data_IF_875458735888
#
_entry.id   IF_875458735888
#
_cell.length_a   1.000
_cell.length_b   1.000
_cell.length_c   1.000
_cell.angle_alpha   90.00
_cell.angle_beta   90.00
_cell.angle_gamma   90.00
#
_symmetry.space_group_name_H-M   'P 1'
#
loop_
_entity.id
_entity.type
_entity.pdbx_description
1 polymer ?
#
# COMPACT_ATOMS: atom_id res chain seq x y z
N UNK A 1 -7.40 19.23 16.13
CA UNK A 1 -7.18 20.52 16.17
C UNK A 1 -7.82 21.45 17.05
N UNK A 2 -9.08 21.05 17.14
CA UNK A 2 -9.66 21.90 17.84
C UNK A 2 -9.05 22.02 19.93
N UNK A 3 -8.53 20.87 20.05
CA UNK A 3 -7.53 20.64 21.18
C UNK A 3 -6.39 21.37 21.13
N UNK A 4 -5.67 21.20 20.22
CA UNK A 4 -4.07 22.17 19.68
C UNK A 4 -5.00 23.55 20.04
N UNK A 5 -5.96 23.97 19.45
CA UNK A 5 -6.38 25.12 19.46
C UNK A 5 -6.88 26.20 20.72
N UNK A 6 -7.30 25.03 21.36
CA UNK A 6 -7.50 25.66 22.52
C UNK A 6 -6.70 25.63 23.59
N UNK A 7 -5.26 24.72 23.56
CA UNK A 7 -4.53 24.16 24.53
C UNK A 7 -2.92 25.35 24.09
N UNK A 8 -2.07 24.08 23.44
CA UNK A 8 -0.74 24.63 23.20
C UNK A 8 -0.99 25.92 21.90
N UNK A 9 -2.29 26.04 21.09
CA UNK A 9 -2.11 27.01 20.39
C UNK A 9 -2.56 28.17 20.42
N UNK A 10 -3.51 28.59 21.65
CA UNK A 10 -3.79 29.41 22.76
C UNK A 10 -2.64 29.82 23.39
N UNK A 11 -1.98 29.57 23.76
CA UNK A 11 -0.88 29.43 24.65
C UNK A 11 0.49 30.44 23.81
N UNK A 12 0.50 29.96 22.69
CA UNK A 12 1.81 30.06 21.64
C UNK A 12 0.88 31.59 20.51
N UNK A 13 -0.20 31.65 20.90
CA UNK A 13 -0.75 32.39 19.54
C UNK A 13 -0.94 31.80 18.13
N UNK A 14 -1.40 30.65 18.34
CA UNK A 14 -1.11 29.54 17.14
C UNK A 14 -1.98 29.35 16.59
N UNK A 15 -3.21 29.49 15.67
CA UNK A 15 -4.27 28.82 15.54
C UNK A 15 -4.07 28.03 13.73
N UNK A 16 -4.37 26.47 13.90
CA UNK A 16 -4.50 25.54 12.91
C UNK A 16 -6.37 25.70 12.20
N UNK A 17 -6.14 25.94 11.18
CA UNK A 17 -7.60 25.83 10.28
C UNK A 17 -7.04 24.70 9.06
N UNK A 18 -8.37 22.95 8.95
CA UNK A 18 -7.89 22.56 8.22
C UNK A 18 -9.11 22.38 7.34
N UNK A 19 -8.70 22.33 5.91
CA UNK A 19 -9.69 21.74 4.97
C UNK A 19 -9.26 20.79 4.40
N UNK A 20 -10.35 19.68 3.68
CA UNK A 20 -9.90 18.71 3.21
C UNK A 20 -10.23 19.25 1.46
N UNK A 21 -9.50 18.47 0.47
CA UNK A 21 -9.35 18.61 -0.78
C UNK A 21 -10.22 17.65 -0.98
N UNK A 22 -10.77 16.51 -0.43
CA UNK A 22 -11.33 15.40 -1.26
C UNK A 22 -10.46 14.57 -1.55
N UNK A 23 -9.97 13.48 -2.87
CA UNK A 23 -9.35 12.61 -2.58
C UNK A 23 -7.78 13.04 -2.68
N UNK A 24 -6.85 12.14 -2.43
CA UNK A 24 -5.51 12.11 -2.60
C UNK A 24 -5.16 12.43 -3.81
N UNK A 25 -5.93 12.44 -4.89
CA UNK A 25 -5.27 12.99 -6.21
C UNK A 25 -6.09 14.69 -6.51
N UNK A 26 -7.05 14.50 -5.94
CA UNK A 26 -7.44 16.13 -5.57
C UNK A 26 -6.41 16.82 -4.94
N UNK A 27 -6.24 16.26 -3.84
CA UNK A 27 -5.26 17.08 -3.04
C UNK A 27 -3.40 17.39 -3.99
N UNK A 28 -3.10 16.44 -4.63
CA UNK A 28 -2.01 16.21 -5.64
C UNK A 28 -2.16 17.28 -6.23
N UNK A 29 -3.40 17.67 -7.05
CA UNK A 29 -3.46 18.51 -7.92
C UNK A 29 -3.94 19.77 -7.90
N UNK A 30 -4.35 20.17 -6.97
CA UNK A 30 -4.69 21.43 -6.35
C UNK A 30 -3.27 22.08 -5.28
N UNK A 31 -2.53 21.25 -5.07
CA UNK A 31 -0.84 21.87 -4.33
C UNK A 31 0.04 21.85 -5.44
N UNK A 32 -0.48 21.11 -6.58
CA UNK A 32 0.53 21.34 -7.74
C UNK A 32 0.21 22.95 -7.93
N UNK A 33 -1.07 22.89 -8.70
CA UNK A 33 -1.53 23.94 -9.55
C UNK A 33 -1.38 24.98 -8.62
N UNK A 34 -1.25 24.85 -7.42
CA UNK A 34 -1.32 26.06 -5.87
C UNK A 34 0.34 26.78 -6.19
N UNK A 35 1.32 25.60 -6.95
CA UNK A 35 2.49 25.84 -6.49
C UNK A 35 2.74 26.22 -7.97
N UNK A 36 2.22 26.10 -8.87
CA UNK A 36 2.70 26.55 -9.90
C UNK A 36 2.20 27.91 -10.24
N UNK A 37 1.22 28.28 -9.45
CA UNK A 37 0.80 29.89 -9.54
C UNK A 37 -0.42 29.65 -10.45
N UNK A 38 -1.07 28.59 -11.22
CA UNK A 38 -2.53 28.31 -11.89
C UNK A 38 -3.20 29.22 -11.85
N UNK A 39 -3.78 29.80 -12.80
CA UNK A 39 -4.81 31.01 -13.03
C UNK A 39 -6.31 30.28 -12.16
N UNK A 40 -6.81 30.32 -11.35
CA UNK A 40 -7.70 30.21 -10.30
C UNK A 40 -7.50 29.05 -9.17
N UNK A 41 -5.89 28.73 -9.16
CA UNK A 41 -5.40 27.92 -8.13
C UNK A 41 -5.52 28.83 -6.52
N UNK A 42 -5.66 27.43 -5.71
CA UNK A 42 -6.01 28.67 -3.87
C UNK A 42 -4.69 29.21 -4.02
N UNK A 43 -4.37 29.68 -2.97
CA UNK A 43 -2.96 30.06 -2.16
C UNK A 43 -2.61 28.60 -1.45
N UNK A 44 -0.75 28.78 -1.15
CA UNK A 44 -0.51 27.57 -0.87
C UNK A 44 -0.75 27.50 0.57
N UNK A 45 -1.12 26.09 0.98
CA UNK A 45 -1.51 25.98 2.54
C UNK A 45 -0.03 25.99 3.63
N UNK A 46 -0.06 26.22 4.02
CA UNK A 46 0.95 26.65 5.27
C UNK A 46 1.50 24.80 5.45
N UNK A 47 0.70 24.24 5.51
CA UNK A 47 0.87 22.62 5.72
C UNK A 47 -0.20 21.92 4.45
N UNK A 48 0.90 21.21 3.80
CA UNK A 48 -0.67 19.90 3.50
C UNK A 48 0.11 18.56 2.90
N UNK A 49 -0.64 17.73 3.31
CA UNK A 49 -0.01 15.93 3.54
C UNK A 49 0.23 15.71 1.97
N UNK A 50 1.08 14.89 1.75
CA UNK A 50 2.09 14.41 0.41
C UNK A 50 2.94 13.09 0.76
N UNK A 51 2.98 12.43 -0.23
CA UNK A 51 3.83 11.28 -0.80
C UNK A 51 4.75 12.36 -1.61
N UNK A 52 6.54 11.38 -1.37
CA UNK A 52 7.71 11.79 -1.63
C UNK A 52 7.43 12.24 -2.97
N UNK A 53 7.07 11.83 -3.90
CA UNK A 53 6.40 12.64 -5.05
C UNK A 53 6.05 13.34 -4.94
N UNK A 54 4.90 13.75 -4.73
CA UNK A 54 4.50 15.22 -5.14
C UNK A 54 5.30 16.50 -4.15
N UNK A 55 5.75 15.93 -2.74
CA UNK A 55 6.64 16.85 -2.20
C UNK A 55 7.73 16.84 -3.05
N UNK A 56 8.73 16.07 -3.82
CA UNK A 56 9.84 16.23 -4.83
C UNK A 56 9.51 17.27 -5.53
N UNK A 57 8.12 17.11 -6.31
CA UNK A 57 8.01 17.73 -7.55
C UNK A 57 7.82 19.56 -6.96
N UNK A 58 7.21 19.92 -5.56
CA UNK A 58 7.21 21.15 -5.04
C UNK A 58 8.71 21.38 -4.48
N UNK A 59 9.30 20.59 -4.03
CA UNK A 59 10.17 21.04 -3.81
C UNK A 59 11.60 21.78 -4.76
N UNK A 60 11.62 20.85 -5.94
CA UNK A 60 12.08 21.25 -7.23
C UNK A 60 11.54 23.23 -7.63
N UNK A 61 10.48 22.74 -7.51
CA UNK A 61 10.09 24.70 -7.38
C UNK A 61 10.94 26.03 -6.13
N UNK A 62 11.46 25.06 -5.19
CA UNK A 62 11.69 25.87 -3.78
C UNK A 62 10.90 26.44 -3.21
N UNK A 63 9.86 25.44 -3.03
CA UNK A 63 8.50 25.86 -1.98
C UNK A 63 8.47 25.17 -1.01
N UNK A 64 9.19 24.16 -0.71
CA UNK A 64 9.32 23.52 0.37
C UNK A 64 10.05 23.53 1.28
N UNK A 65 9.81 23.98 2.84
CA UNK A 65 10.77 24.30 3.99
C UNK A 65 11.75 22.94 4.57
N UNK A 66 12.89 22.81 4.58
CA UNK A 66 13.65 21.76 5.35
C UNK A 66 13.51 21.99 6.97
N UNK A 67 13.07 21.60 7.71
CA UNK A 67 12.47 20.77 8.89
C UNK A 67 14.12 20.47 9.92
N UNK A 68 14.76 19.88 9.25
CA UNK A 68 16.09 19.47 9.53
C UNK A 68 16.94 20.17 11.39
N UNK A 69 16.48 22.08 11.40
CA UNK A 69 17.06 22.89 12.01
C UNK A 69 15.99 23.48 12.87
N UNK A 70 14.51 22.36 12.68
CA UNK A 70 13.90 22.96 13.79
C UNK A 70 13.72 21.54 14.74
N UNK A 71 14.05 20.33 14.88
CA UNK A 71 14.19 19.65 15.86
C UNK A 71 15.51 19.02 16.46
N UNK A 72 15.21 19.12 17.37
CA UNK A 72 16.42 18.52 18.20
C UNK A 72 16.92 17.08 17.40
N UNK A 73 18.20 16.52 18.01
CA UNK A 73 18.43 15.24 17.80
C UNK A 73 17.77 14.52 18.51
N UNK A 74 17.51 14.60 20.00
CA UNK A 74 16.57 13.80 20.70
C UNK A 74 14.91 13.86 20.01
N UNK A 75 14.58 14.96 19.77
CA UNK A 75 13.56 14.79 18.80
C UNK A 75 12.92 13.95 17.45
N UNK A 76 14.29 13.92 16.45
CA UNK A 76 14.65 13.29 15.76
C UNK A 76 14.72 11.94 15.96
N UNK A 77 15.24 11.52 17.27
CA UNK A 77 16.02 10.23 17.28
C UNK A 77 14.24 9.11 18.52
N UNK A 78 13.45 10.04 18.50
CA UNK A 78 12.15 9.80 19.00
C UNK A 78 11.58 8.89 17.53
N UNK A 79 11.71 8.90 16.22
CA UNK A 79 11.31 8.56 15.37
C UNK A 79 12.35 7.58 14.64
N UNK A 80 11.78 6.61 13.73
CA UNK A 80 12.05 5.43 12.64
C UNK A 80 13.03 6.52 11.67
N UNK A 81 14.21 5.91 11.66
CA UNK A 81 15.32 6.95 10.79
C UNK A 81 14.49 6.96 9.44
N UNK A 82 14.07 6.10 9.04
CA UNK A 82 13.55 5.56 7.75
C UNK A 82 12.20 6.78 7.46
N UNK A 83 11.70 7.04 8.66
CA UNK A 83 10.80 8.25 8.23
C UNK A 83 11.12 9.41 8.06
N UNK A 84 11.96 9.99 8.84
CA UNK A 84 12.54 11.59 8.39
C UNK A 84 13.51 10.86 7.63
N UNK A 85 13.70 10.16 6.59
CA UNK A 85 14.69 10.30 5.73
C UNK A 85 13.92 10.07 4.20
N UNK A 86 12.49 10.05 4.45
CA UNK A 86 11.86 9.56 3.52
C UNK A 86 11.81 11.17 2.65
N UNK A 87 11.42 12.44 3.31
CA UNK A 87 12.06 13.54 2.41
C UNK A 87 13.30 13.76 2.19
N UNK A 88 14.11 12.98 2.71
CA UNK A 88 15.66 13.47 2.45
C UNK A 88 16.04 13.14 0.43
N UNK A 89 15.85 13.91 -0.19
CA UNK A 89 15.91 13.51 -1.97
C UNK A 89 17.82 13.65 -2.24
N UNK A 90 18.23 14.10 -1.62
CA UNK A 90 19.56 14.26 -2.06
C UNK A 90 20.45 14.01 -0.96
N UNK A 91 20.35 13.03 -0.34
CA UNK A 91 21.26 12.67 1.12
C UNK A 91 21.71 13.45 1.89
N UNK A 92 21.47 14.68 1.94
CA UNK A 92 21.85 16.20 2.88
C UNK A 92 21.57 16.19 4.07
N UNK A 93 20.76 15.32 4.54
CA UNK A 93 20.44 15.48 5.78
C UNK A 93 18.91 16.05 5.81
N UNK A 94 18.28 16.61 4.95
CA UNK A 94 17.15 17.47 4.99
C UNK A 94 15.74 16.27 5.36
N UNK A 95 14.88 16.95 6.58
CA UNK A 95 13.94 16.95 6.62
C UNK A 95 12.42 17.59 5.75
N UNK A 96 12.18 17.04 5.05
CA UNK A 96 10.96 17.90 4.15
C UNK A 96 9.79 17.25 3.88
N UNK A 97 9.64 15.85 4.45
CA UNK A 97 8.75 15.33 5.05
C UNK A 97 8.04 15.01 6.57
N UNK A 98 7.42 15.48 7.08
CA UNK A 98 7.17 15.36 8.51
C UNK A 98 6.50 13.45 8.45
N UNK A 99 6.58 13.02 9.02
CA UNK A 99 6.14 11.53 9.62
C UNK A 99 4.83 12.15 10.50
N UNK A 100 3.59 11.85 10.05
CA UNK A 100 2.43 11.70 10.93
C UNK A 100 1.82 10.80 11.39
N UNK A 101 1.43 9.57 10.12
CA UNK A 101 0.73 8.12 10.40
C UNK A 101 1.61 7.42 9.12
N UNK A 102 1.86 6.32 9.21
CA UNK A 102 2.01 5.78 8.78
C UNK A 102 1.64 4.35 8.39
N UNK A 103 1.94 3.70 7.36
CA UNK A 103 1.11 2.14 6.89
C UNK A 103 2.08 1.27 6.57
N UNK A 104 1.62 0.31 6.13
CA UNK A 104 2.34 -1.35 5.76
C UNK A 104 1.20 -1.81 4.93
N UNK A 105 1.45 -3.43 4.52
CA UNK A 105 1.19 -4.00 3.83
C UNK A 105 0.78 -5.34 4.17
N UNK A 106 -0.59 -5.67 4.76
CA UNK A 106 -0.66 -6.72 5.02
C UNK A 106 -2.14 -7.93 4.55
N UNK A 107 -2.20 -8.77 4.71
CA UNK A 107 -2.89 -10.21 4.51
C UNK A 107 -4.44 -10.34 5.03
N UNK A 108 -5.19 -9.89 4.53
CA UNK A 108 -6.29 -10.17 5.07
C UNK A 108 -7.63 -11.02 4.76
N UNK A 109 -7.68 -12.03 6.00
CA UNK A 109 -8.44 -13.50 5.16
C UNK A 109 -9.63 -13.55 5.87
N UNK A 110 -11.25 -13.86 5.22
CA UNK A 110 -12.10 -14.32 5.85
C UNK A 110 -11.96 -15.91 6.22
N UNK A 111 -11.83 -15.69 7.72
CA UNK A 111 -11.35 -16.89 8.26
C UNK A 111 -12.48 -17.89 8.74
N UNK A 112 -14.03 -17.01 8.85
CA UNK A 112 -14.92 -18.02 8.57
C UNK A 112 -15.11 -19.08 7.51
N UNK A 113 -15.08 -19.02 5.91
CA UNK A 113 -14.83 -19.72 4.74
C UNK A 113 -13.16 -20.38 4.59
N UNK A 114 -12.32 -19.83 4.85
CA UNK A 114 -10.91 -20.37 5.41
C UNK A 114 -11.02 -21.61 6.44
N UNK A 115 -11.79 -21.80 7.19
CA UNK A 115 -11.60 -23.04 8.46
C UNK A 115 -12.58 -24.01 7.33
N UNK A 116 -13.75 -23.77 6.75
CA UNK A 116 -13.79 -24.61 6.04
C UNK A 116 -13.03 -25.08 4.74
N UNK A 117 -12.54 -24.36 4.22
CA UNK A 117 -11.76 -25.42 3.29
C UNK A 117 -10.46 -25.65 3.83
N UNK A 118 -9.78 -25.22 5.26
CA UNK A 118 -8.87 -25.56 5.80
C UNK A 118 -9.09 -27.02 6.27
N UNK A 119 -10.28 -27.24 6.81
CA UNK A 119 -10.80 -28.65 7.57
C UNK A 119 -10.89 -29.84 6.65
N UNK A 120 -11.37 -29.31 4.93
CA UNK A 120 -11.86 -30.27 4.09
C UNK A 120 -10.43 -30.57 3.04
N UNK A 121 -9.56 -29.79 3.07
CA UNK A 121 -8.00 -29.90 2.26
C UNK A 121 -6.54 -29.75 3.03
N UNK A 122 -6.65 -29.35 4.69
CA UNK A 122 -5.65 -30.14 5.31
C UNK A 122 -4.62 -28.46 5.39
N UNK A 123 -5.30 -27.37 4.49
CA UNK A 123 -4.48 -26.03 4.35
C UNK A 123 -4.12 -25.65 5.90
N UNK A 124 -2.91 -24.46 5.62
CA UNK A 124 -2.63 -24.16 7.08
C UNK A 124 -1.99 -22.65 6.24
N UNK A 125 -2.41 -21.45 7.50
CA UNK A 125 -1.81 -20.15 8.03
C UNK A 125 -0.75 -20.06 7.29
N UNK A 126 0.25 -21.08 7.16
CA UNK A 126 1.78 -20.93 7.31
C UNK A 126 1.88 -20.97 5.31
N UNK A 127 1.25 -21.70 5.30
CA UNK A 127 1.05 -22.34 3.32
C UNK A 127 0.56 -20.98 2.66
N UNK A 128 0.24 -19.79 3.36
CA UNK A 128 -0.08 -18.27 2.80
C UNK A 128 1.33 -17.35 3.09
N UNK A 129 2.61 -18.04 3.95
CA UNK A 129 3.30 -17.13 3.53
C UNK A 129 4.66 -16.63 3.06
N UNK A 130 4.44 -17.10 2.40
CA UNK A 130 4.92 -16.89 0.89
C UNK A 130 4.08 -16.71 -0.80
N UNK A 131 4.48 -15.80 -1.48
CA UNK A 131 4.05 -15.79 -2.49
C UNK A 131 3.74 -17.11 -3.79
N UNK A 132 4.55 -18.25 -3.21
CA UNK A 132 4.79 -19.66 -4.04
C UNK A 132 3.88 -20.50 -3.30
N UNK A 133 3.54 -20.38 -2.04
CA UNK A 133 2.56 -20.99 -1.21
C UNK A 133 1.31 -20.80 -1.61
N UNK A 134 1.07 -19.34 -1.53
CA UNK A 134 -0.23 -18.38 -1.67
C UNK A 134 -0.72 -18.86 -2.82
N UNK A 135 0.15 -19.07 -4.04
CA UNK A 135 -0.37 -19.10 -5.58
C UNK A 135 -0.95 -20.69 -5.24
N UNK A 136 0.17 -21.72 -4.79
CA UNK A 136 0.06 -23.10 -4.78
C UNK A 136 -1.28 -23.52 -3.81
N UNK A 137 -1.99 -22.88 -2.75
CA UNK A 137 -2.70 -22.94 -1.66
C UNK A 137 -4.07 -22.18 -2.85
N UNK A 138 -4.16 -21.28 -3.38
CA UNK A 138 -5.19 -20.68 -4.67
C UNK A 138 -6.02 -21.71 -5.05
N UNK A 139 -4.35 -22.54 -6.06
CA UNK A 139 -5.11 -23.29 -6.86
C UNK A 139 -5.92 -24.80 -6.23
N UNK A 140 -5.34 -24.54 -5.07
CA UNK A 140 -6.50 -25.94 -4.36
C UNK A 140 -7.37 -25.64 -4.11
N UNK A 141 -7.27 -24.20 -4.03
CA UNK A 141 -8.80 -23.45 -3.14
C UNK A 141 -10.07 -23.52 -4.64
N UNK A 142 -9.34 -23.29 -5.50
CA UNK A 142 -10.17 -23.33 -7.14
C UNK A 142 -10.59 -24.61 -7.06
N UNK A 143 -9.67 -25.56 -7.28
CA UNK A 143 -10.02 -27.15 -7.49
C UNK A 143 -11.53 -27.25 -6.42
N UNK A 144 -10.93 -27.47 -4.82
CA UNK A 144 -11.72 -27.74 -3.80
C UNK A 144 -13.52 -26.59 -4.07
N UNK A 145 -13.31 -25.49 -4.61
CA UNK A 145 -14.91 -24.42 -4.93
C UNK A 145 -15.09 -25.61 -6.10
N UNK A 146 -14.62 -25.67 -7.31
CA UNK A 146 -14.99 -25.96 -8.31
C UNK A 146 -16.14 -27.21 -8.18
N UNK A 147 -14.87 -28.31 -7.37
CA UNK A 147 -15.60 -29.55 -7.41
C UNK A 147 -16.71 -29.81 -6.40
N UNK A 148 -17.37 -28.39 -5.89
CA UNK A 148 -19.00 -28.31 -5.31
C UNK A 148 -20.02 -28.12 -5.91
N UNK A 149 -19.28 -27.77 -7.27
CA UNK A 149 -20.59 -27.37 -8.70
C UNK A 149 -20.83 -28.52 -9.41
N UNK A 150 -21.85 -28.11 -10.14
CA UNK A 150 -21.40 -28.90 -11.48
C UNK A 150 -20.99 -28.58 -12.93
N UNK A 151 -21.12 -26.74 -12.79
CA UNK A 151 -20.52 -26.43 -13.76
C UNK A 151 -18.89 -26.81 -13.46
N UNK A 152 -17.72 -27.28 -14.78
CA UNK A 152 -16.77 -27.45 -14.99
C UNK A 152 -16.09 -25.98 -14.73
N UNK A 153 -14.88 -26.17 -14.17
CA UNK A 153 -13.70 -24.86 -14.23
C UNK A 153 -14.66 -23.47 -13.67
N UNK A 154 -15.91 -23.72 -12.90
CA UNK A 154 -16.44 -22.50 -11.78
C UNK A 154 -15.56 -22.22 -10.73
N UNK A 155 -14.54 -22.69 -10.18
CA UNK A 155 -13.83 -22.27 -9.08
C UNK A 155 -13.63 -20.95 -8.80
N UNK A 156 -13.81 -20.61 -7.19
CA UNK A 156 -13.51 -18.99 -6.98
C UNK A 156 -11.80 -18.99 -6.72
N UNK A 157 -11.59 -17.82 -6.87
CA UNK A 157 -10.70 -17.29 -6.35
C UNK A 157 -10.10 -17.14 -5.09
N UNK A 158 -9.12 -17.53 -4.91
CA UNK A 158 -8.87 -17.42 -3.15
C UNK A 158 -8.31 -15.67 -2.99
N UNK A 159 -7.62 -15.31 -3.90
CA UNK A 159 -6.69 -14.23 -3.46
C UNK A 159 -6.83 -12.84 -4.65
N UNK A 160 -6.87 -11.66 -4.49
CA UNK A 160 -6.53 -10.33 -4.92
C UNK A 160 -6.14 -9.72 -4.15
N UNK A 161 -5.20 -8.31 -4.87
CA UNK A 161 -4.38 -7.69 -4.42
C UNK A 161 -4.42 -5.85 -4.66
N UNK A 162 -4.32 -5.48 -3.99
CA UNK A 162 -4.48 -3.95 -4.19
C UNK A 162 -2.94 -3.31 -4.37
N UNK A 163 -2.85 -2.08 -4.66
CA UNK A 163 -1.65 -1.10 -4.72
C UNK A 163 -0.51 -2.65 -6.00
N UNK A 164 -0.54 -2.79 -7.16
CA UNK A 164 0.30 -3.89 -7.83
C UNK A 164 1.59 -3.06 -7.94
N UNK A 165 1.68 -1.74 -7.99
CA UNK A 165 3.33 -0.99 -7.89
C UNK A 165 3.85 -0.97 -6.67
N UNK A 166 3.58 -1.57 -5.36
CA UNK A 166 3.92 -2.11 -4.59
C UNK A 166 4.47 -3.56 -4.44
N UNK A 167 4.02 -4.45 -5.12
CA UNK A 167 3.68 -6.08 -5.72
C UNK A 167 5.13 -6.07 -6.64
N UNK A 168 4.91 -4.94 -7.18
CA UNK A 168 6.14 -4.90 -8.00
C UNK A 168 7.64 -4.54 -7.57
N UNK A 169 7.75 -3.40 -6.64
CA UNK A 169 8.86 -2.97 -6.03
C UNK A 169 9.01 -3.72 -4.91
N UNK A 170 8.27 -4.08 -4.01
CA UNK A 170 8.30 -4.90 -2.64
C UNK A 170 9.01 -6.13 -3.37
N UNK A 171 8.62 -6.93 -4.90
CA UNK A 171 8.94 -8.38 -5.00
C UNK A 171 10.23 -8.35 -5.71
N UNK A 172 10.71 -6.88 -6.40
CA UNK A 172 11.79 -6.89 -7.16
C UNK A 172 12.84 -6.87 -5.41
N UNK A 173 12.60 -6.11 -4.74
CA UNK A 173 13.24 -5.86 -3.72
C UNK A 173 13.59 -7.09 -3.12
N UNK A 174 12.74 -7.64 -2.72
CA UNK A 174 12.72 -9.11 -1.68
C UNK A 174 13.42 -10.23 -2.75
N UNK A 175 13.78 -10.10 -4.13
CA UNK A 175 14.18 -11.02 -5.02
C UNK A 175 15.66 -10.12 -5.41
N UNK A 176 16.00 -9.45 -5.05
CA UNK A 176 17.57 -8.90 -4.93
C UNK A 176 17.52 -7.71 -5.94
N UNK A 177 16.56 -6.97 -6.31
CA UNK A 177 16.67 -6.00 -7.28
C UNK A 177 15.76 -4.66 -6.84
N UNK A 178 16.89 -3.85 -6.62
CA UNK A 178 16.06 -2.69 -6.56
C UNK A 178 15.87 -1.67 -7.56
N UNK A 179 14.23 -1.76 -7.69
CA UNK A 179 13.78 -1.83 -9.22
C UNK A 179 14.04 -0.36 -9.86
N UNK A 180 14.41 0.64 -9.21
CA UNK A 180 14.31 2.12 -9.52
C UNK A 180 15.18 2.69 -7.96
N UNK A 181 16.48 2.90 -8.83
CA UNK A 181 17.54 3.29 -8.53
C UNK A 181 17.46 4.95 -8.92
N UNK A 182 17.73 5.72 -7.78
CA UNK A 182 17.74 7.23 -8.19
C UNK A 182 19.28 7.73 -7.74
N UNK A 183 19.49 8.42 -8.55
CA UNK A 183 21.08 9.21 -8.52
C UNK A 183 21.35 10.27 -8.86
N UNK A 184 20.96 11.48 -8.23
CA UNK A 184 21.23 12.70 -8.46
C UNK A 184 20.26 13.27 -8.64
N UNK A 185 18.93 12.94 -8.76
CA UNK A 185 17.52 12.90 -9.41
C UNK A 185 17.20 12.36 -10.59
N UNK A 186 18.31 11.41 -10.95
CA UNK A 186 18.11 10.87 -12.43
C UNK A 186 18.05 8.77 -11.92
N UNK A 187 16.66 8.41 -12.43
CA UNK A 187 16.48 7.23 -12.19
C UNK A 187 16.61 6.28 -13.08
N UNK A 188 16.92 5.34 -12.81
CA UNK A 188 17.52 3.93 -13.56
C UNK A 188 17.06 3.07 -13.39
N UNK A 189 16.35 2.16 -14.35
CA UNK A 189 15.29 0.94 -14.08
C UNK A 189 16.27 -0.53 -14.27
N UNK A 190 16.17 -1.44 -13.16
CA UNK A 190 16.89 -2.51 -12.78
C UNK A 190 15.56 -3.51 -12.87
N UNK A 191 15.06 -3.90 -13.86
CA UNK A 191 14.46 -5.38 -13.76
C UNK A 191 14.72 -6.09 -14.78
N UNK A 192 15.80 -6.92 -13.91
CA UNK A 192 15.83 -8.22 -15.10
C UNK A 192 14.86 -8.96 -15.41
N UNK A 193 15.21 -9.98 -16.53
CA UNK A 193 13.96 -10.77 -16.61
C UNK A 193 13.39 -12.18 -15.75
N UNK A 194 14.88 -12.42 -15.02
CA UNK A 194 14.26 -13.26 -14.19
C UNK A 194 13.62 -12.73 -12.85
N UNK A 195 13.88 -11.47 -12.52
CA UNK A 195 13.21 -10.81 -11.57
C UNK A 195 11.56 -10.79 -12.09
N UNK A 196 11.32 -10.26 -13.23
CA UNK A 196 9.82 -9.83 -13.90
C UNK A 196 9.04 -10.96 -14.41
N UNK A 197 10.24 -12.36 -14.39
CA UNK A 197 9.61 -13.75 -14.54
C UNK A 197 8.49 -14.78 -13.41
N UNK A 198 9.39 -14.19 -12.35
CA UNK A 198 9.01 -14.70 -10.73
C UNK A 198 7.88 -13.72 -10.32
N UNK A 199 7.86 -12.45 -10.54
CA UNK A 199 6.62 -11.73 -10.36
C UNK A 199 5.39 -11.86 -11.22
N UNK A 200 5.89 -12.25 -12.46
CA UNK A 200 4.98 -12.55 -13.46
C UNK A 200 4.22 -14.31 -12.75
N UNK A 201 5.22 -15.21 -12.47
CA UNK A 201 4.53 -16.17 -12.06
C UNK A 201 3.72 -16.40 -10.93
N UNK A 202 3.71 -15.67 -10.22
CA UNK A 202 3.00 -15.51 -8.58
C UNK A 202 1.80 -14.56 -8.78
N UNK A 203 1.85 -13.84 -10.13
CA UNK A 203 0.31 -13.08 -9.97
C UNK A 203 0.15 -13.22 -11.14
N UNK A 204 0.26 -12.69 -12.63
CA UNK A 204 -0.35 -12.87 -13.73
C UNK A 204 -1.26 -14.56 -14.43
N UNK A 205 -0.14 -15.13 -13.58
CA UNK A 205 -0.40 -16.53 -14.16
C UNK A 205 -1.23 -17.53 -13.19
N UNK A 206 -1.26 -17.09 -12.28
CA UNK A 206 -2.36 -17.49 -11.20
C UNK A 206 -3.91 -16.82 -11.52
N UNK A 207 -4.04 -15.19 -11.65
CA UNK A 207 -4.75 -14.45 -12.15
C UNK A 207 -5.65 -14.86 -13.51
N UNK A 208 -4.88 -15.00 -14.35
CA UNK A 208 -5.55 -15.53 -16.09
C UNK A 208 -6.28 -17.49 -15.93
N UNK A 209 -5.28 -18.24 -14.10
CA UNK A 209 -6.00 -19.21 -14.09
C UNK A 209 -7.43 -19.11 -13.66
N UNK A 210 -7.72 -18.30 -13.06
CA UNK A 210 -8.98 -17.96 -12.18
C UNK A 210 -8.65 -17.73 -10.61
N UNK A 211 -7.49 -18.45 -10.46
CA UNK A 211 -7.52 -18.62 -8.84
C UNK A 211 -6.73 -17.25 -8.33
N UNK A 212 -6.44 -16.07 -8.43
CA UNK A 212 -6.72 -14.54 -8.44
C UNK A 212 -7.83 -13.98 -8.99
N UNK A 213 -8.37 -12.87 -8.59
CA UNK A 213 -9.38 -12.21 -9.12
C UNK A 213 -9.15 -10.24 -8.53
N UNK A 214 -9.61 -9.46 -9.16
CA UNK A 214 -9.69 -8.20 -8.73
C UNK A 214 -10.88 -7.43 -9.68
N UNK A 215 -12.30 -6.93 -9.39
CA UNK A 215 -13.23 -6.46 -9.90
C UNK A 215 -13.55 -5.21 -9.31
N UNK A 216 -13.59 -5.32 -8.01
CA UNK A 216 -14.38 -4.07 -7.10
C UNK A 216 -13.02 -3.02 -7.39
N UNK A 217 -13.14 -1.89 -6.99
CA UNK A 217 -12.27 -0.47 -6.45
C UNK A 217 -11.72 -1.16 -5.87
N UNK A 218 -11.48 -1.91 -4.66
CA UNK A 218 -10.53 -2.15 -3.45
C UNK A 218 -11.27 -3.36 -3.55
N UNK A 219 -9.62 -4.09 -2.74
CA UNK A 219 -10.49 -5.80 -2.36
C UNK A 219 -11.39 -5.88 -1.39
N UNK A 220 -10.74 -4.95 -0.40
CA UNK A 220 -12.57 -5.25 0.31
C UNK A 220 -13.61 -5.75 -0.26
N UNK A 221 -14.01 -4.77 -1.33
CA UNK A 221 -15.65 -4.82 -2.24
C UNK A 221 -15.59 -6.27 -2.88
N UNK A 222 -14.50 -7.00 -3.26
CA UNK A 222 -14.42 -8.31 -3.58
C UNK A 222 -14.60 -9.46 -2.39
N UNK A 223 -13.71 -8.81 -1.08
CA UNK A 223 -14.36 -9.56 0.25
C UNK A 223 -16.00 -9.96 0.14
N UNK A 224 -16.58 -8.66 -0.09
CA UNK A 224 -18.05 -8.47 0.22
C UNK A 224 -18.96 -9.28 -0.58
N UNK A 225 -18.68 -9.59 -1.68
CA UNK A 225 -19.27 -10.46 -2.88
C UNK A 225 -18.95 -11.91 -2.87
N UNK A 226 -17.86 -12.41 -2.17
CA UNK A 226 -17.10 -13.45 -2.03
C UNK A 226 -16.40 -13.79 -3.35
N UNK A 227 -16.00 -12.71 -3.93
CA UNK A 227 -15.16 -12.83 -5.28
C UNK A 227 -13.68 -13.58 -5.01
N UNK A 228 -13.16 -13.53 -3.60
CA UNK A 228 -11.79 -13.62 -3.05
C UNK A 228 -12.18 -14.23 -1.61
N UNK A 229 -11.12 -15.09 -1.37
CA UNK A 229 -11.60 -15.10 0.56
C UNK A 229 -10.32 -14.21 0.94
N UNK A 230 -9.50 -13.86 0.71
CA UNK A 230 -8.36 -12.82 1.16
C UNK A 230 -7.67 -11.88 -0.02
N UNK A 231 -6.93 -10.87 0.66
CA UNK A 231 -6.16 -9.93 -0.08
C UNK A 231 -5.44 -8.99 0.83
N UNK A 232 -4.17 -8.98 -0.20
CA UNK A 232 -2.93 -7.76 0.58
C UNK A 232 -3.63 -6.50 0.13
N UNK A 233 -3.82 -5.62 1.26
CA UNK A 233 -3.78 -4.18 1.36
C UNK A 233 -3.60 -3.34 2.07
N UNK A 234 -3.16 -1.98 2.26
CA UNK A 234 -2.98 -1.41 3.66
C UNK A 234 -3.59 -1.74 4.97
N UNK A 235 -2.86 -1.91 5.97
CA UNK A 235 -3.25 -1.78 7.69
C UNK A 235 -4.79 -1.01 7.56
N UNK A 236 -4.59 0.04 6.76
CA UNK A 236 -5.76 1.37 7.21
C UNK A 236 -7.03 0.55 6.57
N UNK A 237 -7.00 -0.43 5.59
CA UNK A 237 -8.02 -1.31 5.32
C UNK A 237 -8.63 -2.28 5.85
N UNK A 238 -8.34 -2.25 7.21
CA UNK A 238 -9.09 -3.03 8.07
C UNK A 238 -10.20 -2.69 8.46
N UNK A 239 -10.23 -1.25 8.72
CA UNK A 239 -11.31 -0.61 8.65
C UNK A 239 -12.71 -1.05 7.90
N UNK A 240 -12.33 -0.79 6.83
CA UNK A 240 -13.14 -1.51 5.19
C UNK A 240 -13.63 -2.86 5.39
N UNK A 241 -13.13 -4.16 5.77
CA UNK A 241 -12.84 -4.99 6.41
C UNK A 241 -14.51 -5.74 6.39
N UNK A 242 -15.52 -6.12 5.58
CA UNK A 242 -16.72 -6.54 5.97
C UNK A 242 -17.26 -7.78 7.07
N UNK A 243 -17.98 -7.41 7.69
CA UNK A 243 -18.63 -8.30 8.44
C UNK A 243 -19.40 -9.80 8.26
N UNK A 244 -19.89 -9.43 6.95
CA UNK A 244 -20.72 -10.28 6.16
C UNK A 244 -20.23 -10.26 4.65
N UNK A 245 -20.28 -11.64 4.16
CA UNK A 245 -20.17 -12.17 2.34
C UNK A 245 -21.91 -12.02 2.25
N UNK A 246 -21.92 -11.28 0.98
CA UNK A 246 -23.09 -11.39 0.24
C UNK A 246 -23.16 -12.27 -1.30
N UNK A 247 -23.36 -13.80 -0.85
CA UNK A 247 -23.05 -14.66 -1.74
C UNK A 247 -24.48 -14.45 -2.98
N UNK A 248 -25.34 -14.31 -2.82
CA UNK A 248 -26.36 -13.70 -3.81
C UNK A 248 -27.31 -12.57 -3.12
N UNK A 249 -28.39 -12.39 -3.87
CA UNK A 249 -29.61 -11.37 -3.70
C UNK A 249 -30.32 -11.62 -2.49
N UNK A 250 -30.40 -13.03 -2.03
CA UNK A 250 -30.84 -13.90 -0.40
C UNK A 250 -29.99 -14.40 0.29
N UNK A 251 -28.70 -14.70 0.29
CA UNK A 251 -28.05 -15.38 0.66
C UNK A 251 -26.57 -14.37 1.22
N UNK A 252 -26.51 -14.84 2.24
CA UNK A 252 -25.44 -13.73 3.11
C UNK A 252 -25.06 -14.91 4.52
N UNK A 253 -23.97 -14.44 4.86
CA UNK A 253 -23.12 -14.97 6.05
C UNK A 253 -22.70 -13.97 6.85
N UNK A 254 -22.23 -14.37 8.49
CA UNK A 254 -21.00 -13.44 8.89
C UNK A 254 -19.60 -14.14 8.64
N UNK A 255 -19.27 -13.12 8.66
CA UNK A 255 -17.26 -13.29 8.57
C UNK A 255 -16.42 -13.02 9.42
N UNK A 256 -15.93 -13.47 10.24
CA UNK A 256 -14.41 -13.09 10.86
C UNK A 256 -13.26 -12.77 9.79
N UNK A 257 -12.73 -11.62 10.49
CA UNK A 257 -11.23 -11.85 9.85
C UNK A 257 -10.28 -11.93 10.64
N UNK A 258 -9.34 -12.68 9.99
CA UNK A 258 -8.13 -12.93 10.22
C UNK A 258 -6.68 -11.87 10.13
N UNK A 259 -5.89 -11.34 10.12
CA UNK A 259 -4.67 -11.04 9.56
C UNK A 259 -3.65 -11.82 9.85
N UNK A 260 -2.52 -11.58 8.78
CA UNK A 260 -1.61 -12.25 8.69
C UNK A 260 -0.47 -11.23 8.19
N UNK A 261 1.18 -11.60 8.13
CA UNK A 261 1.91 -10.90 7.57
C UNK A 261 1.50 -11.00 5.90
N UNK A 262 1.91 -9.86 5.19
CA UNK A 262 1.99 -9.80 3.84
C UNK A 262 2.87 -11.07 3.28
N UNK A 263 2.27 -12.06 2.36
CA UNK A 263 3.51 -12.51 2.04
C UNK A 263 4.63 -12.35 1.32
N UNK A 264 5.76 -13.06 1.61
CA UNK A 264 6.91 -12.52 0.87
C UNK A 264 7.49 -13.44 -0.22
N UNK A 265 8.51 -13.23 -0.93
CA UNK A 265 9.00 -14.81 -1.96
C UNK A 265 9.82 -15.85 -1.09
N UNK A 266 9.95 -17.10 -1.56
CA UNK A 266 10.05 -18.05 -0.63
C UNK A 266 11.99 -17.61 0.00
N UNK A 267 12.27 -17.87 0.79
CA UNK A 267 14.31 -17.82 0.99
C UNK A 267 14.42 -16.23 0.62
N UNK A 268 13.68 -15.35 0.73
CA UNK A 268 13.51 -14.13 0.79
C UNK A 268 14.16 -13.03 1.87
N UNK A 269 14.58 -12.07 1.93
CA UNK A 269 14.74 -11.66 2.98
C UNK A 269 13.44 -10.77 2.89
N UNK A 270 12.61 -10.00 4.27
CA UNK A 270 11.58 -9.91 3.99
C UNK A 270 11.32 -8.29 3.78
N UNK A 271 10.29 -7.36 3.40
CA UNK A 271 10.38 -6.51 2.64
C UNK A 271 9.42 -5.68 3.18
N UNK A 272 8.61 -4.69 3.88
CA UNK A 272 7.49 -4.57 4.23
C UNK A 272 7.79 -2.35 3.42
N UNK A 273 6.38 -2.17 2.89
CA UNK A 273 6.48 -1.55 2.46
C UNK A 273 6.41 -0.37 3.00
N UNK A 274 6.97 1.24 2.93
CA UNK A 274 6.93 2.41 4.17
C UNK A 274 5.65 2.88 3.00
N UNK A 275 4.88 3.24 3.47
CA UNK A 275 3.33 3.75 3.01
C UNK A 275 2.85 5.20 4.38
N UNK A 276 1.74 5.37 3.53
CA UNK A 276 1.51 6.79 4.55
C UNK A 276 2.33 8.46 4.03
N UNK A 277 1.31 8.75 3.59
CA UNK A 277 1.55 10.42 3.78
C UNK A 277 1.98 11.36 4.27
N UNK A 278 3.03 12.27 4.20
CA UNK A 278 3.60 13.22 5.56
C UNK A 278 3.42 14.45 5.60
N UNK A 279 3.37 15.24 6.45
CA UNK A 279 3.12 16.49 6.24
C UNK A 279 4.36 17.16 5.84
N UNK A 280 4.19 18.15 4.73
CA UNK A 280 5.15 19.11 4.23
C UNK A 280 4.64 20.44 4.55
N UNK A 281 5.72 21.05 5.10
CA UNK A 281 5.48 22.44 5.06
C UNK A 281 6.28 23.67 4.01
N UNK A 282 4.95 24.28 3.62
CA UNK A 282 5.37 25.46 2.58
C UNK A 282 6.84 26.63 3.23
N UNK A 283 7.43 26.36 2.28
CA UNK A 283 8.49 27.74 2.63
C UNK A 283 8.14 28.79 2.93
N UNK A 284 8.35 29.88 3.88
CA UNK A 284 7.88 30.95 4.55
C UNK A 284 8.88 31.25 5.25
N UNK A 285 8.11 31.85 6.26
CA UNK A 285 9.12 33.19 7.46
C UNK A 285 9.79 31.95 8.63
N UNK A 286 10.52 32.12 9.07
CA UNK A 286 11.31 30.85 10.08
C UNK A 286 10.19 31.20 11.20
N UNK A 287 9.17 32.17 11.71
CA UNK A 287 8.41 32.33 12.31
C UNK A 287 7.31 31.58 12.14
N UNK A 288 6.59 31.42 10.37
CA UNK A 288 5.47 30.79 10.17
C UNK A 288 5.73 29.39 10.42
N UNK A 289 6.99 28.78 9.93
CA UNK A 289 7.45 26.96 9.92
C UNK A 289 7.57 26.63 11.41
N UNK A 290 8.13 27.78 12.29
CA UNK A 290 8.12 27.00 13.84
C UNK A 290 7.01 27.24 14.33
N UNK A 291 5.58 28.06 13.98
CA UNK A 291 4.64 27.32 14.14
C UNK A 291 3.88 26.13 13.32
N UNK A 292 4.36 25.86 12.62
CA UNK A 292 3.76 24.70 11.30
C UNK A 292 4.37 23.43 12.16
N UNK A 293 5.80 23.35 12.85
CA UNK A 293 6.40 22.68 13.60
C UNK A 293 5.96 22.28 14.95
N UNK A 294 5.42 23.13 15.71
CA UNK A 294 4.67 23.54 16.64
C UNK A 294 3.55 22.95 16.73
N UNK A 295 2.76 22.43 15.56
CA UNK A 295 1.79 22.04 15.70
C UNK A 295 2.35 20.48 15.07
N UNK A 296 3.21 20.29 14.18
CA UNK A 296 3.03 18.94 13.87
C UNK A 296 3.88 17.93 15.24
N UNK A 297 4.80 18.28 15.95
CA UNK A 297 5.46 17.99 17.36
C UNK A 297 4.29 17.84 18.18
N UNK A 298 3.13 18.78 18.45
CA UNK A 298 1.80 18.20 19.17
C UNK A 298 1.31 16.75 18.82
N UNK A 299 1.40 17.24 17.69
CA UNK A 299 0.19 16.04 16.87
C UNK A 299 0.88 14.74 16.99
N UNK A 300 2.43 14.64 17.10
CA UNK A 300 3.01 13.48 17.00
C UNK A 300 3.55 12.90 18.45
N UNK A 301 3.32 13.56 19.87
CA UNK A 301 2.98 13.47 21.02
C UNK A 301 2.21 11.99 20.69
N UNK A 302 2.49 10.84 21.66
CA UNK A 302 2.32 9.83 21.76
C UNK A 302 0.42 9.92 22.28
N UNK A 303 0.26 10.36 22.94
CA UNK A 303 -1.56 10.34 22.80
C UNK A 303 -1.94 10.91 22.01
N UNK A 304 -1.72 11.85 21.23
CA UNK A 304 -2.05 12.76 20.20
C UNK A 304 -1.92 11.51 18.92
N UNK A 305 -0.93 10.76 18.75
CA UNK A 305 -0.51 10.59 17.65
C UNK A 305 -1.52 8.82 17.65
N UNK A 306 -1.51 8.13 18.56
CA UNK A 306 -2.18 7.09 19.12
C UNK A 306 -3.54 7.35 18.68
N UNK A 307 -4.40 8.20 18.80
CA UNK A 307 -5.80 8.36 19.21
C UNK A 307 -5.70 8.68 17.36
N UNK A 308 -5.46 9.34 16.66
CA UNK A 308 -5.38 9.72 15.37
C UNK A 308 -5.13 8.24 14.42
N UNK A 309 -3.71 7.74 14.10
CA UNK A 309 -3.51 6.36 13.84
C UNK A 309 -3.95 5.20 14.22
N UNK A 310 -4.47 4.84 15.50
CA UNK A 310 -5.54 3.84 15.61
C UNK A 310 -6.82 3.86 14.86
N UNK A 311 -7.37 5.45 15.49
CA UNK A 311 -9.12 5.96 14.99
C UNK A 311 -9.05 6.09 13.52
N UNK A 312 -7.99 5.85 12.26
CA UNK A 312 -7.87 5.98 10.96
C UNK A 312 -7.38 4.28 10.70
N UNK A 313 -7.08 3.42 11.30
CA UNK A 313 -6.38 2.30 11.01
C UNK A 313 -5.00 2.49 10.11
N UNK A 314 -4.60 3.60 10.76
CA UNK A 314 -2.57 3.92 10.42
C UNK A 314 -2.04 3.23 11.32
N UNK A 315 -0.77 3.19 11.49
CA UNK A 315 0.47 3.05 12.65
C UNK A 315 0.85 4.72 12.99
N UNK A 316 1.15 4.68 14.42
CA UNK A 316 1.46 6.00 15.13
C UNK A 316 2.96 6.15 14.31
N UNK A 317 4.09 6.94 14.45
CA UNK A 317 5.41 7.68 14.09
C UNK A 317 6.18 7.53 14.70
N UNK A 318 6.58 7.50 16.07
CA UNK A 318 7.42 7.47 17.24
C UNK A 318 7.31 6.08 18.12
N UNK A 319 8.63 5.97 17.95
CA UNK A 319 8.79 4.61 19.16
C UNK A 319 7.98 4.16 20.40
N UNK A 320 8.22 5.79 20.91
CA UNK A 320 7.10 5.31 22.34
C UNK A 320 5.17 5.35 22.17
N UNK A 321 4.96 5.70 20.66
CA UNK A 321 3.60 5.51 20.01
C UNK A 321 3.45 4.19 19.19
N UNK A 322 4.37 3.98 18.46
CA UNK A 322 4.76 2.46 17.79
C UNK A 322 4.79 1.47 19.18
N UNK A 323 4.07 1.56 19.95
CA UNK A 323 3.90 -0.10 20.56
C UNK A 323 3.09 -0.45 21.09
N UNK A 324 2.57 -1.93 20.83
CA UNK A 324 1.59 -2.64 21.34
C UNK A 324 0.98 -2.15 22.81
N UNK A 325 1.68 -2.02 23.66
CA UNK A 325 1.30 -2.33 25.02
C UNK A 325 0.71 -0.46 25.20
N UNK A 326 1.50 0.27 24.48
CA UNK A 326 1.23 1.90 24.71
C UNK A 326 0.08 1.91 24.28
N UNK A 327 0.06 1.09 23.05
CA UNK A 327 -1.48 1.47 22.50
C UNK A 327 -2.78 0.62 23.54
N UNK A 328 -2.74 -0.51 23.42
CA UNK A 328 -3.51 -1.17 24.95
C UNK A 328 -3.98 -0.07 25.99
N UNK A 329 -3.01 0.49 26.10
CA UNK A 329 -2.84 1.32 27.76
C UNK A 329 -3.73 2.61 27.15
N UNK A 330 -3.94 3.04 25.32
CA UNK A 330 -4.48 4.18 25.56
C UNK A 330 -5.63 4.53 25.96
N UNK A 331 -6.39 3.59 26.71
CA UNK A 331 -8.09 3.41 26.48
C UNK A 331 -8.82 3.78 26.13
N UNK A 332 -8.20 3.34 24.37
CA UNK A 332 -9.42 3.23 23.27
C UNK A 332 -9.54 2.02 23.13
N UNK A 333 -10.92 1.66 22.43
CA UNK A 333 -12.22 0.61 22.48
C UNK A 333 -11.32 -0.42 21.20
N UNK A 334 -10.26 -0.56 21.28
CA UNK A 334 -9.78 -1.98 20.06
C UNK A 334 -10.64 -2.87 20.38
N UNK A 335 -11.24 -3.31 18.89
CA UNK A 335 -11.75 -4.88 18.50
C UNK A 335 -10.31 -5.91 18.48
N UNK A 336 -10.73 -7.05 18.73
CA UNK A 336 -9.41 -8.31 18.94
C UNK A 336 -8.88 -7.87 17.38
N UNK A 337 -10.19 -7.72 15.92
CA UNK A 337 -9.21 -7.83 15.13
C UNK A 337 -8.25 -6.45 14.75
N UNK A 338 -8.34 -5.46 15.31
CA UNK A 338 -7.54 -4.05 15.45
C UNK A 338 -6.22 -4.63 16.02
N UNK A 339 -6.42 -5.40 16.72
CA UNK A 339 -5.18 -5.61 17.54
C UNK A 339 -4.44 -6.84 16.99
N UNK A 340 -4.90 -7.13 16.57
CA UNK A 340 -4.35 -8.29 15.01
C UNK A 340 -3.54 -7.34 14.16
N UNK A 341 -4.05 -6.25 13.53
CA UNK A 341 -4.19 -5.80 12.85
C UNK A 341 -2.82 -4.82 13.37
N UNK A 342 -2.41 -3.86 14.46
CA UNK A 342 -1.64 -3.59 15.03
C UNK A 342 -0.44 -4.50 14.95
N UNK A 343 -0.62 -5.19 16.15
CA UNK A 343 0.66 -6.13 16.15
C UNK A 343 1.27 -6.80 14.90
N UNK A 344 0.61 -7.15 13.47
CA UNK A 344 1.32 -7.41 12.73
C UNK A 344 1.85 -6.30 11.42
N UNK A 345 1.56 -5.16 11.75
CA UNK A 345 1.83 -4.07 11.16
C UNK A 345 2.86 -3.09 11.99
N UNK A 346 3.03 -3.24 13.38
CA UNK A 346 4.21 -3.29 13.83
C UNK A 346 5.52 -4.27 14.07
N UNK A 347 5.15 -5.32 13.44
CA UNK A 347 5.78 -6.28 13.48
C UNK A 347 6.57 -6.22 12.37
N UNK A 348 6.00 -5.91 11.15
CA UNK A 348 6.22 -5.52 10.00
C UNK A 348 7.73 -4.26 10.00
N UNK A 349 6.94 -3.46 10.88
CA UNK A 349 8.02 -2.41 10.85
C UNK A 349 9.10 -2.07 11.83
N UNK A 350 8.94 -2.81 12.51
CA UNK A 350 10.08 -3.17 13.60
C UNK A 350 11.04 -4.47 12.83
N UNK A 351 11.06 -5.13 12.61
CA UNK A 351 11.78 -6.62 11.73
C UNK A 351 11.73 -6.78 10.13
N UNK A 352 11.13 -6.38 9.61
CA UNK A 352 11.64 -5.73 8.11
C UNK A 352 12.10 -4.83 7.66
N UNK A 353 12.91 -5.30 6.40
CA UNK A 353 13.31 -3.77 5.41
C UNK A 353 12.41 -3.05 4.98
N UNK A 354 12.19 -1.81 6.18
CA UNK A 354 11.12 -0.71 5.39
C UNK A 354 11.89 -0.39 3.82
N UNK A 355 11.04 -0.10 2.96
CA UNK A 355 11.35 0.09 1.87
C UNK A 355 10.19 1.52 1.57
N UNK A 356 11.14 2.32 0.82
CA UNK A 356 9.96 3.22 -0.61
C UNK A 356 10.78 3.61 -1.61
N UNK A 357 10.41 3.91 -3.05
CA UNK A 357 11.71 4.28 -4.15
C UNK A 357 11.79 6.29 -3.80
N UNK A 358 12.95 6.07 -4.04
CA UNK A 358 13.36 7.90 -3.90
C UNK A 358 12.53 8.36 -5.34
N UNK A 359 12.18 9.48 -4.91
CA UNK A 359 11.24 10.23 -5.49
C UNK A 359 12.52 10.58 -6.78
N UNK A 360 11.99 11.03 -7.79
CA UNK A 360 12.49 11.52 -9.12
C UNK A 360 11.41 12.10 -10.41
N UNK A 361 12.18 12.94 -11.38
CA UNK A 361 10.85 13.21 -12.32
C UNK A 361 10.12 12.21 -12.96
N UNK A 362 8.68 12.41 -13.20
CA UNK A 362 7.89 11.67 -13.22
C UNK A 362 7.96 9.98 -12.68
N UNK A 363 7.87 10.20 -11.74
CA UNK A 363 7.92 9.02 -10.50
C UNK A 363 6.55 8.63 -10.11
N UNK A 364 5.38 9.63 -10.49
CA UNK A 364 4.18 9.35 -10.26
C UNK A 364 3.34 8.62 -11.52
N UNK A 365 3.93 9.03 -12.42
CA UNK A 365 3.49 8.14 -13.64
C UNK A 365 4.45 6.49 -14.07
N UNK A 366 5.83 6.91 -13.79
CA UNK A 366 6.28 5.76 -13.80
C UNK A 366 5.33 4.69 -12.53
N UNK A 367 5.21 5.02 -11.60
CA UNK A 367 4.54 4.03 -10.96
C UNK A 367 3.36 3.39 -11.39
N UNK A 368 2.47 4.82 -11.85
CA UNK A 368 1.33 4.18 -12.53
C UNK A 368 1.31 3.07 -13.99
N UNK A 369 2.87 3.28 -14.09
CA UNK A 369 2.79 1.65 -15.54
C UNK A 369 2.93 0.81 -14.81
N UNK A 370 3.65 0.54 -13.64
CA UNK A 370 3.90 -0.66 -12.67
C UNK A 370 2.47 -1.03 -11.91
N UNK A 371 1.77 -0.47 -11.67
CA UNK A 371 0.11 -0.47 -10.80
C UNK A 371 -0.54 -1.49 -12.51
N UNK A 372 -0.69 -0.58 -13.60
CA UNK A 372 -1.70 -1.16 -14.28
C UNK A 372 -1.01 -1.99 -15.40
N UNK A 373 0.63 -1.98 -15.40
CA UNK A 373 0.69 -2.55 -16.72
C UNK A 373 0.64 -4.18 -16.66
N UNK A 374 0.61 -4.95 -15.52
CA UNK A 374 0.37 -6.44 -15.26
C UNK A 374 -0.80 -7.00 -14.80
N UNK A 375 -1.76 -5.38 -14.28
CA UNK A 375 -3.18 -5.93 -13.73
C UNK A 375 -4.65 -5.89 -14.93
N UNK A 376 -4.37 -4.68 -15.79
CA UNK A 376 -5.06 -4.75 -16.56
C UNK A 376 -5.11 -5.82 -17.62
N UNK A 377 -3.81 -5.98 -17.97
CA UNK A 377 -2.91 -7.43 -19.46
C UNK A 377 -4.14 -8.35 -18.44
N UNK A 378 -3.99 -8.56 -16.83
CA UNK A 378 -4.23 -10.30 -16.01
C UNK A 378 -6.10 -10.14 -16.37
N UNK A 379 -6.59 -8.68 -16.06
CA UNK A 379 -7.78 -8.67 -16.39
C UNK A 379 -8.55 -8.91 -17.51
N UNK A 380 -7.90 -8.21 -18.12
CA UNK A 380 -8.34 -8.53 -19.73
C UNK A 380 -8.24 -10.08 -20.52
N UNK A 381 -7.44 -10.67 -20.42
CA UNK A 381 -6.56 -11.91 -20.52
C UNK A 381 -7.77 -12.67 -19.81
N UNK A 382 -7.95 -13.03 -18.45
CA UNK A 382 -8.77 -13.53 -17.98
C UNK A 382 -10.46 -13.48 -18.59
N UNK A 383 -10.78 -12.76 -18.47
CA UNK A 383 -12.58 -12.12 -19.11
C UNK A 383 -12.42 -12.71 -20.15
N UNK A 384 -11.63 -12.88 -21.45
CA UNK A 384 -11.01 -13.36 -22.59
C UNK A 384 -11.04 -15.30 -22.54
N UNK A 385 -10.67 -15.41 -21.72
CA UNK A 385 -10.96 -17.06 -21.10
C UNK A 385 -12.09 -17.41 -20.69
N UNK A 386 -12.51 -16.41 -20.18
CA UNK A 386 -14.17 -16.93 -19.05
C UNK A 386 -14.91 -16.74 -20.23
N UNK A 387 -14.74 -16.10 -21.87
CA UNK A 387 -16.06 -16.21 -22.70
C UNK A 387 -15.32 -17.45 -23.33
N UNK A 388 -14.76 -17.71 -23.35
CA UNK A 388 -13.93 -19.62 -23.82
C UNK A 388 -14.30 -20.87 -23.32
N UNK A 389 -14.25 -20.67 -21.48
CA UNK A 389 -15.09 -21.49 -20.94
C UNK A 389 -16.66 -21.50 -21.29
N UNK A 390 -17.35 -19.90 -20.95
CA UNK A 390 -18.61 -20.63 -21.02
C UNK A 390 -18.95 -21.01 -22.50
N UNK A 391 -17.89 -20.55 -23.87
CA UNK A 391 -18.78 -21.43 -25.07
C UNK A 391 -17.98 -22.84 -24.97
N UNK A 392 -17.78 -23.37 -23.86
CA UNK A 392 -17.42 -24.75 -23.46
C UNK A 392 -15.93 -25.15 -24.13
N UNK A 393 -15.09 -24.19 -24.33
CA UNK A 393 -13.50 -25.14 -24.23
C UNK A 393 -13.13 -25.08 -22.90
N UNK A 394 -12.09 -26.34 -22.84
CA UNK A 394 -11.43 -26.51 -21.79
C UNK A 394 -10.49 -25.04 -21.45
N UNK A 395 -10.50 -25.02 -19.94
CA UNK A 395 -9.37 -23.97 -19.55
C UNK A 395 -8.03 -24.41 -19.93
N UNK A 396 -7.54 -25.92 -19.87
CA UNK A 396 -5.82 -25.56 -20.74
C UNK A 396 -6.11 -25.27 -22.30
N UNK A 397 -6.84 -25.40 -22.88
CA UNK A 397 -7.05 -24.35 -24.44
C UNK A 397 -7.18 -23.31 -24.40
N UNK A 398 -8.18 -22.36 -23.34
CA UNK A 398 -8.58 -21.27 -23.24
C UNK A 398 -7.35 -20.39 -22.74
N UNK A 399 -6.70 -21.12 -21.73
CA UNK A 399 -5.40 -20.33 -21.18
C UNK A 399 -4.45 -20.16 -21.83
N UNK A 400 -4.00 -21.48 -22.78
CA UNK A 400 -2.85 -21.99 -23.87
C UNK A 400 -2.13 -20.70 -24.31
N UNK A 401 -2.52 -19.69 -24.84
CA UNK A 401 -2.31 -18.73 -25.22
C UNK A 401 -1.53 -17.55 -24.42
N UNK A 402 -2.04 -17.34 -23.10
CA UNK A 402 -1.41 -16.60 -22.31
C UNK A 402 -0.40 -16.52 -21.80
N UNK A 403 -0.31 -18.15 -21.44
CA UNK A 403 0.34 -18.74 -20.64
C UNK A 403 1.75 -19.29 -21.21
N UNK A 404 2.08 -18.97 -22.67
CA UNK A 404 3.42 -19.11 -22.79
C UNK A 404 4.62 -17.90 -23.01
N UNK A 405 6.35 -18.68 -22.89
CA UNK A 405 7.27 -17.87 -22.85
C UNK A 405 7.12 -16.30 -23.32
N UNK A 406 6.58 -16.57 -25.27
CA UNK A 406 6.25 -15.60 -25.77
C UNK A 406 5.12 -14.39 -25.01
N UNK A 407 4.43 -14.85 -24.54
CA UNK A 407 3.52 -13.67 -24.08
C UNK A 407 4.33 -12.97 -23.00
N UNK A 408 4.98 -14.03 -22.44
CA UNK A 408 5.62 -12.85 -20.95
C UNK A 408 7.17 -12.05 -21.70
N UNK A 409 7.09 -12.69 -22.53
CA UNK A 409 8.22 -11.66 -23.02
C UNK A 409 7.93 -10.35 -23.84
N UNK A 410 6.79 -10.59 -24.39
CA UNK A 410 6.23 -9.53 -24.91
C UNK A 410 5.89 -8.33 -23.90
N UNK A 411 5.26 -9.00 -22.91
CA UNK A 411 5.08 -8.00 -21.38
C UNK A 411 6.15 -7.08 -21.23
N UNK A 412 6.96 -8.08 -20.96
CA UNK A 412 8.18 -7.35 -20.19
C UNK A 412 9.23 -6.40 -21.30
N UNK A 413 8.95 -7.01 -22.26
CA UNK A 413 9.83 -5.76 -23.06
C UNK A 413 8.72 -4.93 -23.29
N UNK A 414 7.75 -5.00 -23.58
CA UNK A 414 6.59 -3.32 -23.25
C UNK A 414 6.67 -2.86 -21.86
N UNK A 415 6.90 -3.30 -20.64
CA UNK A 415 6.98 -2.73 -19.84
C UNK A 415 8.65 -2.09 -19.60
N UNK A 416 9.66 -2.89 -19.75
CA UNK A 416 10.80 -1.97 -19.81
C UNK A 416 10.95 -0.31 -20.99
N UNK A 417 10.03 -1.26 -21.64
CA UNK A 417 10.40 0.30 -23.12
C UNK A 417 9.45 1.30 -22.32
N UNK A 418 8.14 0.92 -21.60
CA UNK A 418 7.53 2.09 -20.88
C UNK A 418 7.99 3.03 -19.46
N UNK A 419 8.53 1.71 -19.02
CA UNK A 419 9.76 2.60 -18.16
C UNK A 419 10.98 3.58 -18.17
N UNK A 420 11.73 2.97 -19.26
CA UNK A 420 12.98 4.06 -19.38
C UNK A 420 12.53 5.20 -20.10
N UNK A 421 11.22 5.42 -20.44
CA UNK A 421 10.78 6.74 -20.91
C UNK A 421 10.88 7.99 -19.63
N UNK A 422 10.98 7.30 -18.62
CA UNK A 422 11.42 8.10 -17.53
C UNK A 422 13.04 7.98 -17.14
N UNK A 423 13.48 7.72 -17.58
CA UNK A 423 15.07 7.43 -17.37
C UNK A 423 15.55 8.69 -17.84
N UNK A 424 16.75 8.85 -16.87
CA UNK A 424 17.53 10.95 -17.04
C UNK A 424 18.03 11.52 -16.02
#
# INVERSE_FOLDING_TARGET
MDEFNATVGKEQNITVEASSQGSVNDLETNVLAAAEGKVGAAEMPNIFSAYADTCYAVDQMGLVADLSGYLTDEEKAAFPESYLTEGDFDDSGTIKIFPVAKSTELLFLNDTDWQAFAAATGAKYEDLSTMEGLVATAGKYYDWTDARTAAPDDGKALFGRDAMANYMLIGAKELGSTLFTVENGKMTVNLTEDVARKLWDNYYVPFVKGWFAGEGRFRSDDIKTGNVLAYVGSNSSATFFPKQVQVSDTESHEISLKVLPNPSFAGSKEVAVQQGAGMVVTKSTPEEEAACVTFLKWFTQPENNIQFAVGSGYLPVTHAADDVTAIENSGLDLTDSMKDVLANAIDAVENHELYTPKPFAGGTDARKVLEYSMSDLASADRAAVEEQLAAGVSAAEAEALYLTDEYFENWYQSLCTKLSAYEG
#
